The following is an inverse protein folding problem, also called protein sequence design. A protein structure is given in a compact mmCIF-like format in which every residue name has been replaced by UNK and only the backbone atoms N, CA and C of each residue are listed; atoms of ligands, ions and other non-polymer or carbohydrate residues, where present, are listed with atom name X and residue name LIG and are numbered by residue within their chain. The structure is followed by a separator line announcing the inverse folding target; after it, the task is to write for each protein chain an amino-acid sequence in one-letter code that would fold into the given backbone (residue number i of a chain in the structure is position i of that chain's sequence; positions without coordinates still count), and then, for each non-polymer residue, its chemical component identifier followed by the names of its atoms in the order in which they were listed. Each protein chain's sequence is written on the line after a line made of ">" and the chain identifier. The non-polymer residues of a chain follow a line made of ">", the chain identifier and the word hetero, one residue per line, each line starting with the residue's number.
data_IF_803716327845
#
_entry.id   IF_803716327845
#
_cell.length_a   1.000
_cell.length_b   1.000
_cell.length_c   1.000
_cell.angle_alpha   90.00
_cell.angle_beta   90.00
_cell.angle_gamma   90.00
#
_symmetry.space_group_name_H-M   'P 1'
#
loop_
_entity.id
_entity.type
_entity.pdbx_description
1 polymer ?
#
# COMPACT_ATOMS: atom_id res chain seq x y z
N UNK A 1 13.94 -13.55 -3.65
CA UNK A 1 12.09 -13.23 -3.89
C UNK A 1 11.39 -14.40 -3.22
N UNK A 2 11.73 -15.32 -2.60
CA UNK A 2 10.86 -16.22 -1.58
C UNK A 2 10.48 -14.92 -0.48
N UNK A 3 11.26 -14.31 0.52
CA UNK A 3 11.11 -13.22 0.99
C UNK A 3 9.46 -12.35 0.80
N UNK A 4 9.78 -11.75 -0.17
CA UNK A 4 9.42 -10.97 -1.00
C UNK A 4 7.49 -11.41 -1.58
N UNK A 5 7.72 -12.20 -1.53
CA UNK A 5 6.30 -13.32 -2.03
C UNK A 5 5.81 -13.33 -1.11
N UNK A 6 6.25 -13.70 0.26
CA UNK A 6 6.23 -13.56 1.70
C UNK A 6 5.21 -12.83 2.08
N UNK A 7 6.11 -11.81 2.17
CA UNK A 7 4.95 -10.16 2.30
C UNK A 7 3.70 -9.96 1.47
N UNK A 8 3.54 -10.21 0.17
CA UNK A 8 2.50 -10.15 -0.28
C UNK A 8 1.90 -10.73 0.15
N UNK A 9 1.69 -12.30 0.73
CA UNK A 9 0.61 -12.84 0.92
C UNK A 9 0.41 -12.27 2.83
N UNK A 10 1.18 -11.84 3.33
CA UNK A 10 0.64 -11.20 4.42
C UNK A 10 0.04 -9.79 3.92
N UNK A 11 0.43 -9.29 2.89
CA UNK A 11 -0.50 -8.08 2.39
C UNK A 11 -2.13 -8.44 1.72
N UNK A 12 -2.62 -9.52 1.96
CA UNK A 12 -3.43 -10.06 1.52
C UNK A 12 -4.74 -9.33 1.30
N UNK A 13 -4.99 -8.93 2.70
CA UNK A 13 -5.98 -8.23 2.97
C UNK A 13 -5.90 -6.09 1.94
N UNK A 14 -4.87 -5.86 1.75
CA UNK A 14 -4.47 -4.63 1.47
C UNK A 14 -4.23 -4.65 -0.38
N UNK A 15 -4.44 -6.12 -0.89
CA UNK A 15 -4.03 -6.32 -2.11
C UNK A 15 -5.39 -5.77 -3.11
N UNK A 16 -5.16 -5.18 -4.24
CA UNK A 16 -6.00 -4.52 -4.94
C UNK A 16 -6.05 -3.12 -4.05
N UNK A 17 -5.81 -2.45 -3.29
CA UNK A 17 -6.03 -1.39 -2.45
C UNK A 17 -4.87 -0.53 -2.19
N UNK A 18 -3.62 -1.08 -1.26
CA UNK A 18 -3.04 -0.18 -1.36
C UNK A 18 -1.46 -1.32 -1.93
N UNK A 19 -1.51 -1.89 -2.10
CA UNK A 19 -0.80 -2.94 -2.74
C UNK A 19 -0.84 -3.73 -4.06
N UNK A 20 -0.75 -3.99 -5.35
CA UNK A 20 -1.05 -4.62 -6.38
C UNK A 20 -1.37 -6.21 -5.86
N UNK A 21 -2.46 -6.50 -6.56
CA UNK A 21 -2.92 -7.77 -6.92
C UNK A 21 -2.16 -9.15 -6.92
N UNK A 22 -1.60 -9.36 -5.83
CA UNK A 22 -0.10 -10.79 -6.05
C UNK A 22 -0.97 -12.05 -6.76
N UNK A 23 -0.47 -12.38 -7.90
CA UNK A 23 -0.63 -13.69 -8.83
C UNK A 23 -0.06 -14.81 -8.43
N UNK A 24 1.26 -14.65 -8.08
CA UNK A 24 2.21 -15.59 -7.88
C UNK A 24 3.55 -15.58 -8.04
N UNK A 25 4.34 -16.77 -7.75
CA UNK A 25 5.76 -16.37 -8.53
C UNK A 25 5.52 -17.34 -9.50
N UNK A 26 6.44 -16.44 -10.72
CA UNK A 26 7.42 -17.93 -11.62
C UNK A 26 8.62 -17.83 -11.48
N UNK A 27 9.06 -19.26 -11.35
CA UNK A 27 10.51 -19.95 -11.58
C UNK A 27 11.46 -20.17 -13.18
N UNK A 28 12.32 -19.24 -13.55
CA UNK A 28 12.63 -19.40 -14.12
C UNK A 28 13.61 -20.48 -14.77
N UNK A 29 13.60 -21.15 -16.08
CA UNK A 29 14.27 -22.24 -16.06
C UNK A 29 15.67 -21.93 -16.51
N UNK A 30 16.03 -20.79 -16.79
CA UNK A 30 17.27 -20.30 -16.75
C UNK A 30 17.39 -18.95 -16.09
N UNK A 31 19.05 -18.76 -15.66
CA UNK A 31 19.16 -16.97 -15.03
C UNK A 31 19.01 -16.14 -16.28
N UNK A 32 18.52 -15.45 -16.32
CA UNK A 32 19.14 -13.80 -16.95
C UNK A 32 19.82 -13.29 -16.45
N UNK A 33 20.77 -12.40 -17.40
CA UNK A 33 21.58 -11.13 -16.74
C UNK A 33 20.88 -10.11 -16.95
N UNK A 34 20.52 -9.13 -15.94
CA UNK A 34 20.00 -7.76 -16.99
C UNK A 34 20.87 -7.03 -16.42
N UNK A 35 21.16 -6.00 -16.82
CA UNK A 35 21.55 -4.82 -16.74
C UNK A 35 21.32 -3.95 -15.45
N UNK A 36 21.96 -3.94 -14.56
CA UNK A 36 21.33 -2.94 -13.25
C UNK A 36 20.65 -3.97 -12.64
N UNK A 37 20.02 -5.09 -12.73
CA UNK A 37 19.40 -5.90 -11.52
C UNK A 37 19.99 -7.40 -11.15
N UNK A 38 21.18 -7.02 -12.18
CA UNK A 38 21.65 -8.80 -12.34
C UNK A 38 21.35 -10.02 -12.45
N UNK A 39 21.96 -10.86 -11.45
CA UNK A 39 21.13 -12.01 -11.82
C UNK A 39 19.74 -12.36 -11.80
N UNK A 40 18.69 -12.90 -12.53
CA UNK A 40 17.26 -12.90 -12.54
C UNK A 40 16.85 -14.45 -12.63
N UNK A 41 15.98 -15.61 -11.55
CA UNK A 41 15.77 -16.42 -12.04
C UNK A 41 15.10 -16.58 -11.05
N UNK A 42 14.03 -15.45 -10.88
CA UNK A 42 13.10 -15.67 -10.27
C UNK A 42 11.77 -14.76 -10.59
N UNK A 43 10.63 -14.20 -10.94
CA UNK A 43 9.78 -13.23 -11.15
C UNK A 43 8.26 -13.68 -10.14
N UNK A 44 8.13 -12.17 -10.30
CA UNK A 44 6.65 -11.41 -9.27
C UNK A 44 5.74 -11.36 -10.33
N UNK A 45 4.66 -11.86 -10.20
CA UNK A 45 3.37 -11.72 -11.28
C UNK A 45 2.53 -10.90 -10.33
N UNK A 46 1.92 -10.03 -10.74
CA UNK A 46 1.65 -9.15 -10.10
C UNK A 46 0.34 -8.22 -11.13
N UNK A 47 -0.96 -7.95 -10.86
CA UNK A 47 -2.20 -6.73 -11.68
C UNK A 47 -1.18 -5.72 -11.92
N UNK A 48 -1.72 -4.77 -12.36
CA UNK A 48 -1.09 -3.81 -12.77
C UNK A 48 -1.24 -2.35 -11.76
N UNK A 49 -0.61 -2.09 -11.83
CA UNK A 49 0.04 -1.44 -10.30
C UNK A 49 -0.76 0.39 -10.79
N UNK A 50 -0.48 0.98 -11.73
CA UNK A 50 -1.02 2.03 -12.06
C UNK A 50 0.53 2.64 -12.78
N UNK A 51 0.61 4.45 -12.67
CA UNK A 51 1.35 5.17 -13.70
C UNK A 51 2.29 5.71 -12.04
N UNK A 52 3.77 5.73 -12.27
CA UNK A 52 4.38 6.14 -11.06
C UNK A 52 4.06 8.23 -10.73
N UNK A 53 3.64 8.30 -9.68
CA UNK A 53 3.15 9.21 -9.03
C UNK A 53 4.49 10.42 -9.95
N UNK A 54 5.70 10.65 -9.53
CA UNK A 54 6.44 11.56 -9.84
C UNK A 54 6.18 12.29 -11.45
N UNK A 55 5.04 11.50 -12.21
CA UNK A 55 4.91 12.22 -13.50
C UNK A 55 2.94 12.52 -12.91
N UNK A 56 2.98 12.82 -11.68
CA UNK A 56 1.91 13.61 -11.55
C UNK A 56 1.88 14.97 -10.45
N UNK A 57 0.59 15.99 -11.07
CA UNK A 57 0.95 17.27 -10.51
C UNK A 57 0.12 17.46 -9.53
N UNK A 58 -0.73 16.89 -9.21
CA UNK A 58 -1.74 16.81 -7.50
C UNK A 58 -0.83 16.64 -6.95
N UNK A 59 0.06 17.09 -6.33
CA UNK A 59 0.59 16.87 -4.48
C UNK A 59 -0.34 16.40 -3.46
N UNK A 60 -1.01 17.25 -3.54
CA UNK A 60 -1.72 17.06 -2.36
C UNK A 60 -2.84 15.73 -1.94
N UNK A 61 -3.36 15.85 -3.12
CA UNK A 61 -4.55 14.52 -3.43
C UNK A 61 -3.11 13.03 -3.33
N UNK A 62 -2.27 13.06 -4.18
CA UNK A 62 -1.06 11.94 -3.67
C UNK A 62 -0.83 11.82 -2.47
N UNK A 63 -0.28 13.12 -1.65
CA UNK A 63 0.58 13.32 -0.35
C UNK A 63 -0.48 12.33 0.50
N UNK A 64 -2.28 12.59 0.28
CA UNK A 64 -3.13 12.14 1.39
C UNK A 64 -3.47 10.20 0.82
N UNK A 65 -3.19 9.85 -0.27
CA UNK A 65 -3.04 8.59 -0.66
C UNK A 65 -2.07 7.88 -0.30
N UNK A 66 -0.50 8.11 -0.54
CA UNK A 66 0.42 7.81 0.14
C UNK A 66 0.49 7.36 1.70
N UNK A 67 -0.02 8.30 2.24
CA UNK A 67 -0.29 8.39 3.97
C UNK A 67 -1.21 7.37 3.94
N UNK A 68 -2.40 7.31 3.33
CA UNK A 68 -3.33 6.19 3.85
C UNK A 68 -2.94 4.80 2.82
N UNK A 69 -2.37 4.78 2.05
CA UNK A 69 -1.81 3.25 1.68
C UNK A 69 -0.73 2.83 2.65
N UNK A 70 0.26 3.83 3.21
CA UNK A 70 1.11 3.27 4.09
C UNK A 70 0.50 3.18 5.62
N UNK A 71 -0.38 3.44 6.13
CA UNK A 71 -1.16 3.27 7.13
C UNK A 71 -1.77 1.94 7.30
N UNK A 72 -2.32 1.63 5.86
CA UNK A 72 -3.00 -0.15 6.11
C UNK A 72 -1.99 -0.94 5.82
N UNK A 73 -0.82 -0.78 4.63
CA UNK A 73 0.42 -1.98 4.72
C UNK A 73 0.92 -2.11 6.30
N UNK A 74 1.30 -0.63 7.04
CA UNK A 74 1.69 -0.96 8.70
C UNK A 74 0.19 -1.22 9.15
N UNK A 75 -0.74 -1.38 9.60
CA UNK A 75 -1.68 -2.03 9.97
C UNK A 75 -1.66 -3.83 10.32
N UNK A 76 -1.49 -3.96 8.57
CA UNK A 76 -0.90 -5.53 8.37
C UNK A 76 0.36 -5.97 9.20
N UNK A 77 1.05 -5.12 9.48
CA UNK A 77 2.38 -5.19 10.14
C UNK A 77 3.59 -5.46 9.54
N UNK A 78 3.31 -4.83 8.45
CA UNK A 78 4.93 -4.81 7.14
C UNK A 78 4.76 -3.22 7.61
N UNK A 79 6.56 -3.27 7.35
CA UNK A 79 7.04 -2.05 7.52
C UNK A 79 8.23 -1.73 5.69
N UNK A 80 7.98 -1.12 5.08
CA UNK A 80 8.61 -1.14 3.92
C UNK A 80 10.33 -1.10 3.59
N UNK A 81 10.47 -0.37 4.59
CA UNK A 81 11.79 0.20 4.63
C UNK A 81 12.42 1.13 3.95
N UNK A 82 11.84 1.09 2.24
CA UNK A 82 12.61 1.28 0.91
C UNK A 82 11.68 2.38 0.39
N UNK A 83 10.64 3.49 1.13
CA UNK A 83 9.66 4.06 0.54
C UNK A 83 10.04 5.27 -0.35
N UNK A 84 10.17 5.12 -1.25
CA UNK A 84 10.42 6.02 -2.91
C UNK A 84 9.58 6.41 -3.23
N UNK A 85 9.57 7.24 -4.14
CA UNK A 85 8.45 7.42 -4.95
C UNK A 85 8.39 6.55 -6.78
N UNK A 86 9.57 6.23 -6.70
CA UNK A 86 9.87 5.05 -7.69
C UNK A 86 8.93 3.93 -7.21
N UNK A 87 8.61 3.59 -5.80
CA UNK A 87 7.89 2.64 -5.39
C UNK A 87 6.54 2.58 -4.87
N UNK A 88 5.88 3.99 -6.06
CA UNK A 88 4.49 4.23 -5.74
C UNK A 88 4.12 4.70 -6.77
N UNK A 89 3.00 4.34 -7.32
CA UNK A 89 2.50 3.78 -8.61
C UNK A 89 0.94 4.27 -7.79
N UNK A 90 0.28 5.45 -8.85
CA UNK A 90 -0.60 5.70 -8.94
C UNK A 90 -2.08 5.11 -9.98
N UNK A 91 -3.00 4.39 -9.30
CA UNK A 91 -3.99 3.69 -9.85
C UNK A 91 -5.08 4.41 -10.24
N UNK A 92 -5.47 5.13 -11.37
CA UNK A 92 -6.79 6.30 -11.64
C UNK A 92 -7.88 5.20 -11.39
N UNK A 93 -7.68 4.31 -11.51
CA UNK A 93 -9.75 3.47 -11.69
C UNK A 93 -9.42 2.86 -9.92
N UNK A 94 -8.76 3.16 -9.21
CA UNK A 94 -8.74 3.18 -7.98
C UNK A 94 -8.82 4.83 -7.11
N UNK A 95 -8.71 5.27 -7.88
CA UNK A 95 -7.97 6.86 -6.88
C UNK A 95 -7.11 6.85 -5.91
N UNK A 96 -6.16 5.77 -5.77
CA UNK A 96 -5.32 5.63 -4.94
C UNK A 96 -3.95 4.99 -5.00
N UNK A 97 -2.75 5.77 -4.43
CA UNK A 97 -1.60 4.73 -4.50
C UNK A 97 -1.36 3.44 -3.85
N UNK A 98 -0.84 2.56 -5.06
CA UNK A 98 -0.16 1.51 -4.93
C UNK A 98 0.94 1.98 -4.49
N UNK A 99 1.41 0.58 -3.35
CA UNK A 99 2.90 0.75 -2.93
C UNK A 99 3.10 -0.73 -3.26
N UNK A 100 5.05 -0.63 -3.71
CA UNK A 100 5.38 -1.64 -4.88
C UNK A 100 7.06 -1.89 -4.36
N UNK A 101 7.09 -3.14 -4.58
CA UNK A 101 8.87 -3.49 -4.49
C UNK A 101 9.04 -3.40 -2.69
N UNK A 102 8.99 -4.66 -2.14
CA UNK A 102 8.93 -5.43 -0.75
C UNK A 102 10.19 -5.74 -0.22
N UNK A 103 10.84 -6.03 -1.08
CA UNK A 103 12.03 -6.30 -1.01
C UNK A 103 13.10 -6.31 0.29
N UNK A 104 12.97 -5.00 0.85
CA UNK A 104 13.88 -4.45 1.82
C UNK A 104 12.38 -4.65 3.32
N UNK A 105 11.55 -4.89 3.18
CA UNK A 105 10.35 -5.30 4.71
C UNK A 105 10.31 -6.15 5.09
N UNK A 106 9.94 -5.76 6.21
CA UNK A 106 10.06 -6.27 7.54
C UNK A 106 8.96 -6.17 8.51
N UNK A 107 9.04 -7.44 9.16
CA UNK A 107 7.48 -7.43 10.16
C UNK A 107 7.64 -6.61 11.36
N UNK A 108 6.85 -5.89 11.90
CA UNK A 108 6.59 -5.22 12.77
C UNK A 108 6.19 -6.00 13.81
N UNK A 109 7.53 -6.11 15.05
CA UNK A 109 7.48 -6.77 16.05
C UNK A 109 6.62 -6.84 17.17
N UNK A 110 5.56 -5.47 16.62
CA UNK A 110 4.92 -5.23 17.96
C UNK A 110 3.52 -6.02 18.41
N UNK A 111 3.00 -6.17 18.94
CA UNK A 111 1.70 -7.79 19.01
C UNK A 111 0.32 -6.63 18.58
N UNK A 112 -0.32 -7.44 17.86
CA UNK A 112 -1.45 -7.22 16.92
C UNK A 112 -2.30 -6.24 18.00
N UNK A 113 -2.25 -6.42 18.91
CA UNK A 113 -3.35 -5.64 19.86
C UNK A 113 -3.12 -4.21 20.59
N UNK A 114 -2.03 -3.76 19.92
CA UNK A 114 -1.85 -2.36 19.97
C UNK A 114 -1.60 -1.88 18.66
N UNK A 115 -1.81 -2.60 17.54
CA UNK A 115 -2.20 -1.77 16.12
C UNK A 115 -3.38 -1.72 16.24
N UNK A 116 -4.29 -2.68 16.57
CA UNK A 116 -5.98 -2.21 16.66
C UNK A 116 -6.47 -0.89 17.59
N UNK A 117 -5.95 -0.80 18.16
CA UNK A 117 -5.73 0.10 19.05
C UNK A 117 -5.99 1.59 18.61
N UNK A 118 -4.69 1.57 17.48
CA UNK A 118 -4.40 2.93 16.61
C UNK A 118 -5.93 2.94 15.73
N UNK A 119 -6.24 2.25 15.26
CA UNK A 119 -7.66 1.37 14.13
C UNK A 119 -8.47 2.41 15.17
N UNK A 120 -8.74 1.95 16.13
CA UNK A 120 -9.95 2.77 16.94
C UNK A 120 -10.29 3.81 17.42
N UNK A 121 -8.76 4.89 17.77
CA UNK A 121 -8.92 5.98 18.04
C UNK A 121 -8.95 6.90 16.99
N UNK A 122 -8.34 6.65 15.67
CA UNK A 122 -8.92 7.43 14.38
C UNK A 122 -10.17 7.23 13.60
N UNK A 123 -10.81 6.23 14.00
CA UNK A 123 -12.62 6.61 13.55
C UNK A 123 -13.64 7.12 14.80
N UNK A 124 -12.76 7.41 15.67
CA UNK A 124 -13.99 8.18 16.65
C UNK A 124 -13.92 9.79 16.67
N UNK A 125 -13.16 10.80 15.55
CA UNK A 125 -13.30 11.87 15.47
C UNK A 125 -14.26 12.64 14.11
N UNK A 126 -15.16 12.06 13.83
CA UNK A 126 -16.38 12.21 12.69
C UNK A 126 -17.56 12.80 13.80
N UNK A 127 -17.28 13.75 14.74
CA UNK A 127 -17.99 14.56 15.35
C UNK A 127 -19.72 14.90 14.91
N UNK A 128 -20.85 14.35 15.36
CA UNK A 128 -22.61 14.91 15.13
C UNK A 128 -22.44 16.33 15.18
N UNK A 129 -22.22 16.80 14.20
CA UNK A 129 -22.94 17.98 13.81
C UNK A 129 -24.48 18.08 13.77
N UNK A 130 -25.05 18.39 15.08
CA UNK A 130 -26.30 18.72 14.95
C UNK A 130 -26.52 19.50 14.28
N UNK A 131 -28.02 19.10 13.05
CA UNK A 131 -28.64 20.48 12.55
C UNK A 131 -29.80 20.51 13.15
N UNK A 132 -29.38 22.16 14.41
CA UNK A 132 -30.38 22.68 14.41
C UNK A 132 -31.41 23.05 13.13
N UNK A 133 -32.58 22.49 13.33
CA UNK A 133 -33.49 22.89 12.44
C UNK A 133 -34.36 24.25 13.19
N UNK A 134 -34.36 25.35 11.97
CA UNK A 134 -34.61 26.90 12.21
C UNK A 134 -36.05 26.06 12.07
N UNK A 135 -36.89 26.64 13.11
CA UNK A 135 -38.09 26.60 13.07
C UNK A 135 -38.68 27.93 13.02
N UNK A 136 -39.01 28.42 11.34
CA UNK A 136 -39.89 30.07 11.04
C UNK A 136 -40.77 29.72 11.69
N UNK A 137 -41.32 30.83 12.54
CA UNK A 137 -42.97 30.49 12.63
C UNK A 137 -44.02 30.69 12.11
N UNK A 138 -45.15 30.86 13.00
CA UNK A 138 -46.12 31.92 13.09
C UNK A 138 -47.11 31.52 14.14
#
# INVERSE_FOLDING_TARGET
>A
VKQEADIYRILWGAQGRAVPVFLGTIDLAMIYFLHGAGQISHMLLMGWGGEPIHKLEDVETIRHEVSRSQKEIRSLGVLHQDLRPDNMLWNAELERVLIIDFHRSQLDSRPMKKRMRLREQHSCGAEVHGRKRLRIGQ
#
